data_IF_854254191328
#
_entry.id   IF_854254191328
#
_cell.length_a   1.000
_cell.length_b   1.000
_cell.length_c   1.000
_cell.angle_alpha   90.00
_cell.angle_beta   90.00
_cell.angle_gamma   90.00
#
_symmetry.space_group_name_H-M   'P 1'
#
loop_
_entity.id
_entity.type
_entity.pdbx_description
1 polymer ?
#
# COMPACT_ATOMS: atom_id res chain seq x y z
N UNK A 1 48.52 -17.26 4.84
CA UNK A 1 48.10 -16.04 4.68
C UNK A 1 48.06 -15.99 3.28
N UNK A 2 46.61 -16.02 3.06
CA UNK A 2 46.28 -14.90 1.82
C UNK A 2 45.25 -14.18 1.86
N UNK A 3 44.92 -12.75 2.51
CA UNK A 3 44.29 -12.20 2.38
C UNK A 3 43.22 -12.35 0.94
N UNK A 4 42.58 -13.12 0.95
CA UNK A 4 41.84 -12.72 -0.21
C UNK A 4 40.63 -11.55 0.31
N UNK A 5 40.77 -10.19 -0.09
CA UNK A 5 40.22 -9.21 0.28
C UNK A 5 38.77 -9.34 -1.01
N UNK A 6 37.75 -10.01 -0.27
CA UNK A 6 36.72 -9.99 -1.17
C UNK A 6 35.93 -8.84 -1.35
N UNK A 7 35.83 -8.26 -2.02
CA UNK A 7 35.52 -7.04 -2.40
C UNK A 7 33.66 -7.54 -2.31
N UNK A 8 33.01 -7.19 -1.11
CA UNK A 8 31.57 -7.38 -0.89
C UNK A 8 31.06 -6.49 -1.10
N UNK A 9 29.57 -6.35 -1.46
CA UNK A 9 28.02 -5.85 -1.31
C UNK A 9 27.33 -6.13 -1.09
N UNK A 10 26.21 -5.56 -0.14
CA UNK A 10 25.22 -5.85 0.16
C UNK A 10 24.00 -5.71 -0.85
N UNK A 11 23.45 -6.38 -1.42
CA UNK A 11 21.94 -6.08 -2.04
C UNK A 11 20.78 -6.99 -0.78
N UNK A 12 19.82 -6.17 -0.86
CA UNK A 12 18.61 -6.34 0.38
C UNK A 12 17.19 -7.11 -1.17
N UNK A 13 16.56 -7.91 -0.70
CA UNK A 13 15.29 -8.50 -0.10
C UNK A 13 13.95 -7.48 -0.26
N UNK A 14 13.15 -7.80 -0.51
CA UNK A 14 11.61 -6.87 -0.21
C UNK A 14 11.67 -6.21 1.12
N UNK A 15 11.78 -7.35 1.82
CA UNK A 15 11.71 -7.72 3.33
C UNK A 15 12.79 -6.70 4.66
N UNK A 16 13.57 -6.38 3.59
CA UNK A 16 15.24 -5.60 4.36
C UNK A 16 16.13 -6.86 4.93
N UNK A 17 16.07 -8.05 4.46
CA UNK A 17 17.31 -9.02 4.45
C UNK A 17 18.14 -8.49 3.67
N UNK A 18 19.19 -8.45 3.66
CA UNK A 18 20.77 -8.19 3.62
C UNK A 18 21.21 -9.58 2.92
N UNK A 19 21.81 -9.78 1.54
CA UNK A 19 22.68 -10.98 1.51
C UNK A 19 23.85 -9.85 1.10
N UNK A 20 25.61 -10.68 1.34
CA UNK A 20 26.56 -10.72 1.24
C UNK A 20 26.68 -11.09 -0.27
N UNK A 21 27.50 -10.40 -1.24
CA UNK A 21 27.68 -10.53 -2.40
C UNK A 21 29.21 -10.18 -2.92
N UNK A 22 29.55 -11.21 -3.24
CA UNK A 22 31.00 -11.35 -4.08
C UNK A 22 31.18 -10.20 -5.66
N UNK A 23 31.99 -9.45 -5.67
CA UNK A 23 31.59 -8.12 -6.74
C UNK A 23 32.56 -9.07 -7.98
N UNK A 24 33.50 -9.57 -7.93
CA UNK A 24 33.87 -10.30 -9.20
C UNK A 24 33.01 -11.63 -9.57
N UNK A 25 32.34 -12.44 -8.92
CA UNK A 25 31.95 -13.56 -9.23
C UNK A 25 30.16 -13.35 -9.05
N UNK A 26 29.80 -12.64 -8.63
CA UNK A 26 28.53 -12.41 -8.28
C UNK A 26 28.17 -13.16 -7.55
N UNK A 27 28.84 -14.09 -6.54
CA UNK A 27 28.64 -15.29 -5.60
C UNK A 27 27.52 -14.77 -4.33
N UNK A 28 26.67 -15.03 -4.53
CA UNK A 28 25.75 -14.78 -2.99
C UNK A 28 26.10 -15.47 -2.27
N UNK A 29 26.17 -14.98 -0.77
CA UNK A 29 26.71 -15.93 0.80
C UNK A 29 25.86 -15.28 1.80
N UNK A 30 24.32 -16.68 1.69
CA UNK A 30 23.79 -17.33 2.39
C UNK A 30 23.97 -17.05 3.68
N UNK A 31 22.90 -17.00 4.69
CA UNK A 31 23.26 -17.07 6.18
C UNK A 31 22.68 -18.34 6.30
N UNK A 32 23.47 -19.31 7.38
CA UNK A 32 23.54 -20.79 7.41
C UNK A 32 21.97 -21.33 7.38
N UNK A 33 21.95 -22.56 7.20
CA UNK A 33 20.80 -23.09 7.37
C UNK A 33 21.06 -24.29 8.17
N UNK A 34 20.25 -25.11 8.69
CA UNK A 34 20.36 -25.92 9.62
C UNK A 34 20.36 -27.54 8.46
N UNK A 35 19.47 -27.08 7.68
CA UNK A 35 19.06 -28.25 6.66
C UNK A 35 20.24 -28.39 5.42
N UNK A 36 20.42 -29.17 4.76
CA UNK A 36 21.10 -28.78 3.65
C UNK A 36 20.25 -27.94 2.55
N UNK A 37 21.40 -27.24 1.95
CA UNK A 37 21.08 -26.38 0.88
C UNK A 37 21.56 -26.92 -0.48
N UNK A 38 21.76 -25.94 -1.79
CA UNK A 38 22.47 -26.23 -2.78
C UNK A 38 21.97 -26.59 -4.36
N UNK A 39 20.32 -26.95 -3.84
CA UNK A 39 19.63 -27.72 -5.35
C UNK A 39 19.07 -26.56 -6.14
N UNK A 40 18.90 -25.27 -5.39
CA UNK A 40 18.25 -24.15 -6.35
C UNK A 40 19.08 -22.91 -6.06
N UNK A 41 20.07 -23.15 -5.89
CA UNK A 41 20.90 -21.71 -5.05
C UNK A 41 21.06 -21.19 -6.36
N UNK A 42 21.68 -21.51 -7.43
CA UNK A 42 21.84 -20.32 -8.87
C UNK A 42 20.34 -19.57 -8.97
N UNK A 43 19.16 -20.57 -9.19
CA UNK A 43 17.93 -19.93 -9.62
C UNK A 43 17.39 -18.96 -8.25
N UNK A 44 17.91 -19.30 -7.14
CA UNK A 44 17.80 -18.44 -6.47
C UNK A 44 18.52 -17.18 -6.27
N UNK A 45 19.61 -17.20 -6.41
CA UNK A 45 20.62 -16.01 -6.34
C UNK A 45 19.90 -15.59 -7.44
N UNK A 46 19.71 -15.45 -8.82
CA UNK A 46 18.66 -14.82 -9.77
C UNK A 46 17.95 -14.28 -9.31
N UNK A 47 16.96 -14.47 -9.00
CA UNK A 47 15.50 -14.09 -8.23
C UNK A 47 16.12 -12.89 -7.51
N UNK A 48 16.59 -12.96 -6.53
CA UNK A 48 17.33 -12.22 -5.36
C UNK A 48 17.51 -10.54 -5.89
N UNK A 49 18.97 -11.17 -7.18
CA UNK A 49 19.19 -10.63 -8.05
C UNK A 49 18.13 -9.16 -8.98
N UNK A 50 16.80 -9.74 -9.51
CA UNK A 50 16.04 -9.69 -10.27
C UNK A 50 14.94 -8.66 -9.21
N UNK A 51 14.92 -9.19 -7.77
CA UNK A 51 14.44 -8.68 -6.96
C UNK A 51 14.83 -7.17 -6.39
N UNK A 52 15.75 -7.37 -6.48
CA UNK A 52 16.99 -6.09 -5.60
C UNK A 52 16.69 -4.93 -6.63
N UNK A 53 17.12 -5.65 -7.98
CA UNK A 53 16.70 -4.52 -9.56
C UNK A 53 15.72 -3.85 -9.13
N UNK A 54 14.30 -4.51 -9.50
CA UNK A 54 13.46 -3.80 -9.75
C UNK A 54 13.60 -2.78 -8.26
N UNK A 55 13.80 -3.01 -7.57
CA UNK A 55 13.86 -2.07 -6.36
C UNK A 55 14.56 -0.80 -6.70
N UNK A 56 15.32 -1.19 -7.01
CA UNK A 56 16.34 0.01 -7.28
C UNK A 56 15.95 0.93 -8.09
N UNK A 57 15.18 0.04 -9.38
CA UNK A 57 14.22 0.79 -10.48
C UNK A 57 13.14 1.19 -10.42
N UNK A 58 12.53 1.33 -9.23
CA UNK A 58 11.29 2.45 -9.05
C UNK A 58 11.20 3.31 -9.48
N UNK A 59 9.95 3.61 -10.08
CA UNK A 59 9.35 5.12 -10.62
C UNK A 59 9.57 5.80 -9.70
N UNK A 60 9.77 5.76 -8.37
CA UNK A 60 9.81 7.05 -6.92
C UNK A 60 11.58 6.69 -6.83
N UNK A 61 12.56 6.10 -7.54
CA UNK A 61 13.65 6.21 -7.25
C UNK A 61 14.19 7.67 -7.00
N UNK A 62 13.90 8.69 -7.85
CA UNK A 62 14.49 10.17 -7.44
C UNK A 62 13.39 10.97 -6.13
N UNK A 63 12.86 9.97 -5.80
CA UNK A 63 12.38 10.77 -4.30
C UNK A 63 13.17 11.30 -3.25
N UNK A 64 13.10 12.83 -2.76
CA UNK A 64 13.83 13.14 -2.04
C UNK A 64 13.10 13.71 -0.56
N UNK A 65 13.50 12.99 0.26
CA UNK A 65 12.55 12.86 1.61
C UNK A 65 12.93 14.17 2.22
N UNK A 66 12.04 15.13 2.77
CA UNK A 66 12.24 16.35 3.66
C UNK A 66 12.48 16.17 4.83
N UNK A 67 13.24 15.95 5.78
CA UNK A 67 13.27 15.54 7.30
C UNK A 67 12.76 16.29 8.13
N UNK A 68 12.02 16.74 9.42
CA UNK A 68 12.06 17.73 10.35
C UNK A 68 13.13 17.65 10.79
N UNK A 69 13.34 18.69 11.42
CA UNK A 69 14.93 18.71 12.20
C UNK A 69 14.33 19.26 13.85
N UNK A 70 14.83 17.84 14.80
CA UNK A 70 14.96 17.70 16.10
C UNK A 70 15.60 18.83 16.72
N UNK A 71 16.18 19.67 16.55
CA UNK A 71 17.07 20.11 17.31
C UNK A 71 16.71 21.85 17.15
N UNK A 72 16.84 22.64 18.69
CA UNK A 72 16.73 24.09 18.61
C UNK A 72 17.88 24.66 18.23
N UNK A 73 17.77 25.34 17.65
CA UNK A 73 18.76 26.72 17.03
C UNK A 73 18.53 27.94 17.52
N UNK A 74 19.14 28.75 18.06
CA UNK A 74 18.94 30.39 18.25
C UNK A 74 18.71 30.99 16.99
N UNK A 75 17.57 31.87 16.94
CA UNK A 75 17.43 32.28 16.17
C UNK A 75 16.63 31.95 14.77
N UNK A 76 16.51 30.62 14.95
CA UNK A 76 15.74 29.94 13.95
C UNK A 76 13.90 29.08 14.18
N UNK A 77 13.39 28.80 13.22
CA UNK A 77 11.98 28.43 13.05
C UNK A 77 12.41 26.80 13.59
N UNK A 78 11.66 26.31 14.92
CA UNK A 78 11.84 24.49 15.14
C UNK A 78 10.84 24.20 14.26
N UNK A 79 10.70 23.00 13.76
CA UNK A 79 9.98 22.12 13.53
C UNK A 79 8.89 21.35 14.69
N UNK A 80 9.21 21.49 16.25
CA UNK A 80 8.81 21.06 16.92
C UNK A 80 6.95 21.37 16.65
N UNK A 81 7.01 22.16 16.63
CA UNK A 81 5.09 22.53 16.42
C UNK A 81 4.56 21.71 14.86
N UNK A 82 4.91 21.92 14.45
CA UNK A 82 4.47 21.14 13.17
C UNK A 82 4.84 19.23 13.27
N UNK A 83 5.42 19.01 14.12
CA UNK A 83 5.71 17.78 14.21
C UNK A 83 4.77 17.05 15.76
N UNK A 84 4.41 18.03 16.63
CA UNK A 84 3.85 17.96 17.60
C UNK A 84 1.66 17.83 17.34
N UNK A 85 1.54 19.15 16.42
CA UNK A 85 0.70 19.02 15.58
C UNK A 85 0.28 17.94 14.70
N UNK A 86 1.29 16.96 13.68
CA UNK A 86 1.06 15.94 13.30
C UNK A 86 1.24 14.87 14.48
N UNK A 87 1.83 14.35 15.62
CA UNK A 87 1.58 13.58 16.09
C UNK A 87 0.31 13.49 16.71
N UNK A 88 -0.36 14.46 16.90
CA UNK A 88 -1.48 14.77 17.87
C UNK A 88 -2.84 14.11 17.15
N UNK A 89 -2.56 13.87 15.88
CA UNK A 89 -3.84 13.26 15.05
C UNK A 89 -4.09 11.61 14.91
N UNK A 90 -2.81 11.30 15.65
CA UNK A 90 -3.05 9.89 15.71
C UNK A 90 -3.73 9.25 16.90
N UNK A 91 -3.73 10.72 17.79
CA UNK A 91 -4.43 9.86 19.03
C UNK A 91 -6.18 10.34 19.26
N UNK A 92 -6.39 10.23 17.98
CA UNK A 92 -8.26 10.10 17.55
C UNK A 92 -8.80 9.06 16.14
N UNK A 93 -9.65 9.15 15.71
CA UNK A 93 -9.95 8.55 14.75
C UNK A 93 -9.43 9.88 13.88
N UNK A 94 -9.30 9.75 12.09
CA UNK A 94 -8.91 10.24 11.12
C UNK A 94 -10.20 11.54 10.88
N UNK A 95 -10.13 12.91 11.03
CA UNK A 95 -10.58 14.33 10.80
C UNK A 95 -11.20 13.83 9.54
N UNK A 96 -12.46 13.79 9.03
CA UNK A 96 -13.19 14.09 7.93
C UNK A 96 -12.72 14.82 6.96
N UNK A 97 -12.54 14.23 5.71
CA UNK A 97 -12.00 15.37 5.00
C UNK A 97 -10.76 16.40 5.12
N UNK A 98 -9.72 15.70 5.99
CA UNK A 98 -8.62 16.44 6.25
C UNK A 98 -7.41 15.17 5.83
N UNK A 99 -7.35 13.79 5.66
CA UNK A 99 -6.79 13.50 5.68
C UNK A 99 -6.40 12.97 3.42
N UNK A 100 -5.46 13.36 2.44
CA UNK A 100 -5.21 13.92 1.52
C UNK A 100 -6.49 14.49 0.58
N UNK A 101 -6.71 15.60 1.16
CA UNK A 101 -8.26 16.41 0.97
C UNK A 101 -8.10 16.58 -0.65
N UNK A 102 -9.55 16.63 -1.00
CA UNK A 102 -9.34 17.32 -2.30
C UNK A 102 -9.52 18.81 -2.14
N UNK A 103 -8.51 19.55 -3.49
CA UNK A 103 -8.34 21.06 -3.31
C UNK A 103 -9.64 21.63 -4.21
N UNK A 104 -9.95 23.01 -4.04
CA UNK A 104 -10.85 23.56 -5.02
C UNK A 104 -10.64 23.17 -6.07
N UNK A 105 -9.53 23.87 -6.33
CA UNK A 105 -8.99 22.97 -7.59
C UNK A 105 -9.34 22.02 -8.40
N UNK A 106 -9.02 20.89 -7.62
CA UNK A 106 -9.08 19.57 -8.40
C UNK A 106 -10.84 18.81 -7.96
N UNK A 107 -11.13 19.44 -7.31
CA UNK A 107 -12.79 19.22 -7.13
C UNK A 107 -13.69 19.76 -8.45
N UNK A 108 -13.06 21.13 -8.56
CA UNK A 108 -13.93 21.71 -10.44
C UNK A 108 -13.26 20.59 -11.06
N UNK A 109 -12.47 20.71 -11.48
CA UNK A 109 -11.79 19.63 -12.61
C UNK A 109 -12.65 18.59 -12.74
N UNK A 110 -12.72 17.81 -11.61
CA UNK A 110 -13.15 16.54 -11.34
C UNK A 110 -14.50 16.72 -12.30
N UNK A 111 -14.97 17.43 -11.47
CA UNK A 111 -16.59 18.18 -12.30
C UNK A 111 -16.32 18.16 -13.10
N UNK A 112 -15.76 18.87 -14.10
CA UNK A 112 -15.67 19.26 -15.44
C UNK A 112 -15.25 18.41 -15.99
N UNK A 113 -15.33 16.42 -16.07
CA UNK A 113 -14.82 15.78 -16.44
C UNK A 113 -16.09 14.92 -17.37
N UNK A 114 -16.30 14.62 -18.64
CA UNK A 114 -17.88 14.83 -19.08
C UNK A 114 -18.28 13.25 -19.52
N UNK A 115 -17.37 12.52 -19.02
CA UNK A 115 -18.21 10.62 -18.97
C UNK A 115 -17.51 10.07 -18.11
N UNK A 116 -18.15 9.04 -18.26
CA UNK A 116 -17.64 7.86 -16.67
C UNK A 116 -16.39 7.73 -16.61
N UNK A 117 -15.82 7.50 -18.26
CA UNK A 117 -14.71 7.19 -18.19
C UNK A 117 -13.18 8.36 -17.89
N UNK A 118 -13.83 8.96 -18.34
CA UNK A 118 -12.52 10.09 -17.63
C UNK A 118 -12.69 10.35 -15.89
N UNK A 119 -14.46 10.07 -15.41
CA UNK A 119 -14.08 10.07 -14.02
C UNK A 119 -13.35 8.57 -13.47
N UNK A 120 -13.75 7.92 -13.77
CA UNK A 120 -13.60 6.40 -13.31
C UNK A 120 -11.43 6.59 -13.68
N UNK A 121 -10.95 7.19 -14.56
CA UNK A 121 -9.39 6.86 -14.69
C UNK A 121 -8.98 8.07 -14.08
N UNK A 122 -9.65 9.28 -14.13
CA UNK A 122 -9.06 9.53 -12.04
C UNK A 122 -9.14 9.15 -10.87
N UNK A 123 -10.48 8.91 -10.74
CA UNK A 123 -10.49 8.24 -9.67
C UNK A 123 -9.31 7.05 -9.35
N UNK A 124 -9.26 6.25 -10.12
CA UNK A 124 -7.83 5.05 -10.42
C UNK A 124 -6.54 5.80 -10.43
N UNK A 125 -6.19 7.15 -10.86
CA UNK A 125 -4.86 7.69 -10.74
C UNK A 125 -4.38 7.94 -9.22
N UNK A 126 -6.00 8.89 -8.61
CA UNK A 126 -6.16 9.66 -7.79
C UNK A 126 -5.75 8.18 -6.50
N UNK A 127 -5.86 7.38 -6.92
CA UNK A 127 -5.85 6.92 -5.48
C UNK A 127 -4.15 5.84 -5.09
N UNK A 128 -3.79 6.15 -6.50
CA UNK A 128 -2.01 5.50 -6.27
C UNK A 128 -2.07 4.46 -6.77
N UNK A 129 -2.87 3.62 -6.81
CA UNK A 129 -3.24 2.18 -7.41
C UNK A 129 -2.37 1.57 -8.76
N UNK A 130 -1.33 0.78 -8.75
CA UNK A 130 -0.63 0.52 -9.89
C UNK A 130 -0.74 -0.84 -10.00
N UNK A 131 -0.53 -1.66 -11.19
CA UNK A 131 -1.14 -3.12 -11.17
C UNK A 131 1.14 -3.55 -11.36
N UNK A 132 0.92 -4.28 -10.84
CA UNK A 132 2.28 -4.78 -10.37
C UNK A 132 2.68 -6.63 -10.93
N UNK A 133 1.68 -6.85 -11.91
CA UNK A 133 1.38 -8.29 -12.53
C UNK A 133 1.98 -7.97 -13.80
N UNK A 134 1.50 -6.32 -14.69
CA UNK A 134 2.38 -6.17 -15.87
C UNK A 134 1.71 -4.98 -15.79
N UNK A 135 2.55 -4.02 -16.74
CA UNK A 135 2.61 -2.45 -16.71
C UNK A 135 1.57 -2.16 -17.68
N UNK A 136 0.87 -1.26 -17.32
CA UNK A 136 -0.19 -0.55 -17.51
C UNK A 136 -0.44 0.78 -18.03
N UNK A 137 -0.25 1.38 -19.19
CA UNK A 137 -0.23 2.61 -19.59
C UNK A 137 -1.30 3.67 -19.04
N UNK A 138 -1.23 4.47 -19.27
CA UNK A 138 -2.32 5.64 -18.57
C UNK A 138 -3.78 5.82 -19.41
N UNK A 139 -2.73 5.68 -20.68
CA UNK A 139 -3.98 5.57 -21.88
C UNK A 139 -4.75 4.08 -21.98
N UNK A 140 -4.65 3.63 -21.51
CA UNK A 140 -4.95 1.58 -21.61
C UNK A 140 -6.12 1.61 -20.27
N UNK A 141 -5.87 2.79 -19.29
CA UNK A 141 -7.00 2.74 -18.44
C UNK A 141 -8.28 3.18 -18.32
N UNK A 142 -9.23 2.29 -18.51
CA UNK A 142 -10.76 2.08 -18.74
C UNK A 142 -11.03 2.29 -20.39
N UNK A 143 -9.77 1.91 -21.06
CA UNK A 143 -10.01 1.70 -22.77
C UNK A 143 -11.26 1.14 -23.31
N UNK A 144 -12.44 1.16 -22.54
CA UNK A 144 -13.41 0.64 -23.13
C UNK A 144 -15.00 1.36 -23.10
N UNK A 145 -15.86 0.84 -24.38
CA UNK A 145 -17.00 1.80 -24.06
C UNK A 145 -17.94 1.65 -23.01
N UNK A 146 -18.90 2.17 -23.33
CA UNK A 146 -20.14 1.69 -21.93
C UNK A 146 -20.67 0.32 -22.58
N UNK A 147 -20.48 -0.47 -23.60
CA UNK A 147 -20.81 -1.70 -23.74
C UNK A 147 -19.63 -3.07 -23.78
N UNK A 148 -18.53 -2.27 -23.03
CA UNK A 148 -17.30 -3.26 -23.36
C UNK A 148 -16.72 -3.54 -24.36
N UNK A 149 -16.47 -2.62 -25.12
CA UNK A 149 -15.73 -3.07 -26.57
C UNK A 149 -14.52 -2.03 -26.03
N UNK A 150 -12.67 -2.76 -26.72
CA UNK A 150 -12.28 -1.81 -26.74
C UNK A 150 -12.24 -0.26 -27.82
N UNK A 151 -11.82 0.64 -27.11
CA UNK A 151 -11.57 1.84 -27.73
C UNK A 151 -10.59 2.41 -28.47
N UNK A 152 -9.23 1.70 -28.00
CA UNK A 152 -8.17 1.93 -28.53
C UNK A 152 -8.01 0.41 -28.64
N UNK A 153 -7.69 -0.30 -30.55
CA UNK A 153 -7.12 -1.54 -30.08
C UNK A 153 -5.63 -1.61 -29.96
N UNK A 154 -4.71 -1.02 -30.12
CA UNK A 154 -3.18 -1.02 -29.55
C UNK A 154 -3.35 -1.41 -28.29
N UNK A 155 -4.50 -1.77 -27.39
CA UNK A 155 -4.40 -2.43 -26.04
C UNK A 155 -4.79 -3.85 -25.94
N UNK A 156 -5.21 -4.10 -27.14
CA UNK A 156 -5.83 -5.47 -27.03
C UNK A 156 -5.30 -6.82 -26.18
N UNK A 157 -3.94 -6.70 -26.95
CA UNK A 157 -2.94 -7.87 -26.04
C UNK A 157 -3.26 -7.52 -24.62
N UNK A 158 -2.74 -6.75 -24.43
CA UNK A 158 -3.23 -6.43 -22.78
C UNK A 158 -4.34 -6.41 -22.29
N UNK A 159 -5.32 -6.29 -22.45
CA UNK A 159 -6.83 -6.67 -22.36
C UNK A 159 -6.42 -8.54 -22.08
N UNK A 160 -6.92 -8.80 -23.35
CA UNK A 160 -7.07 -10.49 -23.30
C UNK A 160 -5.76 -11.20 -22.15
N UNK A 161 -4.34 -10.62 -21.97
CA UNK A 161 -3.37 -11.12 -21.03
C UNK A 161 -4.07 -10.70 -19.66
N UNK A 162 -4.81 -9.61 -19.12
CA UNK A 162 -5.05 -9.92 -18.15
C UNK A 162 -6.04 -10.45 -17.50
N UNK A 163 -7.81 -10.48 -18.75
CA UNK A 163 -8.41 -11.56 -18.42
C UNK A 163 -8.17 -12.77 -18.34
N UNK A 164 -7.08 -13.62 -19.29
CA UNK A 164 -6.65 -14.64 -19.26
C UNK A 164 -5.99 -14.88 -17.83
N UNK A 165 -5.57 -14.63 -16.95
CA UNK A 165 -4.76 -14.40 -15.98
C UNK A 165 -5.97 -14.06 -14.28
N UNK A 166 -6.45 -13.60 -14.69
CA UNK A 166 -7.35 -12.96 -13.26
C UNK A 166 -8.66 -14.09 -12.91
N UNK A 167 -9.18 -14.10 -12.04
CA UNK A 167 -10.23 -15.00 -11.18
C UNK A 167 -8.84 -16.40 -10.92
N UNK A 168 -9.49 -17.38 -11.07
CA UNK A 168 -8.67 -18.12 -9.66
C UNK A 168 -7.42 -18.95 -10.31
N UNK A 169 -7.14 -18.79 -11.38
CA UNK A 169 -6.03 -18.93 -12.30
C UNK A 169 -4.59 -19.04 -11.62
N UNK A 170 -4.54 -17.67 -10.88
CA UNK A 170 -3.21 -17.76 -9.72
C UNK A 170 -3.67 -18.30 -8.48
N UNK A 171 -4.58 -19.08 -8.31
CA UNK A 171 -5.16 -18.83 -6.71
C UNK A 171 -4.15 -20.10 -6.24
N UNK A 172 -3.54 -21.08 -6.52
CA UNK A 172 -2.44 -21.95 -6.23
C UNK A 172 -1.25 -21.03 -6.03
N UNK A 173 -1.07 -19.74 -6.77
CA UNK A 173 0.03 -19.14 -6.17
C UNK A 173 0.22 -18.24 -4.45
N UNK A 174 -0.96 -18.40 -4.37
CA UNK A 174 -1.71 -17.47 -3.01
C UNK A 174 -2.71 -16.32 -3.63
N UNK A 175 -3.29 -16.01 -2.63
CA UNK A 175 -4.04 -14.48 -2.67
C UNK A 175 -3.62 -13.27 -3.09
N UNK A 176 -2.26 -13.00 -3.15
CA UNK A 176 -1.49 -11.98 -3.17
C UNK A 176 -1.33 -12.12 -4.98
N UNK A 177 -0.91 -12.98 -5.55
CA UNK A 177 -1.22 -13.25 -7.18
C UNK A 177 -2.14 -13.09 -7.79
N UNK A 178 -3.58 -13.70 -7.07
CA UNK A 178 -4.72 -13.73 -7.85
C UNK A 178 -4.88 -11.81 -7.56
N UNK A 179 -4.66 -11.70 -6.24
CA UNK A 179 -5.45 -9.88 -6.25
C UNK A 179 -4.65 -9.40 -6.83
N UNK A 180 -3.47 -9.11 -7.37
CA UNK A 180 -2.87 -8.33 -8.12
C UNK A 180 -2.98 -8.13 -9.37
N UNK A 181 -3.70 -9.48 -10.43
CA UNK A 181 -4.56 -9.46 -11.77
C UNK A 181 -5.98 -9.06 -11.39
N UNK A 182 -6.69 -9.24 -10.16
CA UNK A 182 -7.44 -8.56 -10.17
C UNK A 182 -7.69 -7.31 -9.79
N UNK A 183 -6.58 -6.60 -9.88
CA UNK A 183 -6.31 -4.97 -9.13
C UNK A 183 -5.97 -5.04 -10.77
N UNK A 184 -5.13 -5.33 -11.57
CA UNK A 184 -5.14 -5.10 -13.29
C UNK A 184 -6.09 -5.28 -13.78
N UNK A 185 -7.22 -6.10 -13.69
CA UNK A 185 -8.43 -5.84 -14.63
C UNK A 185 -9.22 -4.48 -13.68
N UNK A 186 -9.31 -4.67 -12.71
CA UNK A 186 -10.27 -2.96 -11.79
C UNK A 186 -9.31 -2.08 -12.96
N UNK A 187 -7.85 -1.68 -12.98
CA UNK A 187 -7.34 -0.50 -13.90
C UNK A 187 -7.70 -0.36 -14.95
N UNK A 188 -8.02 -1.43 -15.47
CA UNK A 188 -8.78 -1.83 -17.27
C UNK A 188 -10.39 -1.13 -17.29
N UNK A 189 -10.56 -1.00 -16.02
CA UNK A 189 -12.57 -0.96 -16.04
C UNK A 189 -13.14 -1.25 -15.63
N UNK A 190 -12.78 -2.94 -15.11
CA UNK A 190 -13.63 -3.93 -14.03
C UNK A 190 -13.95 -3.54 -12.85
N UNK A 191 -14.66 -2.68 -12.52
CA UNK A 191 -14.85 -2.12 -10.51
C UNK A 191 -14.48 -3.45 -10.29
N UNK A 192 -15.15 -4.60 -10.29
CA UNK A 192 -15.29 -6.14 -9.71
C UNK A 192 -14.24 -6.25 -9.45
N UNK A 193 -13.02 -6.14 -10.09
CA UNK A 193 -11.57 -5.98 -10.19
C UNK A 193 -10.85 -5.37 -8.56
N UNK A 194 -11.38 -4.29 -8.57
CA UNK A 194 -10.72 -3.55 -7.12
C UNK A 194 -11.86 -4.23 -5.97
N UNK A 195 -12.97 -4.76 -5.87
CA UNK A 195 -13.54 -5.43 -4.94
C UNK A 195 -12.59 -6.63 -4.68
N UNK A 196 -13.03 -7.73 -5.57
CA UNK A 196 -12.18 -9.03 -5.52
C UNK A 196 -10.67 -8.92 -4.81
N UNK A 197 -9.79 -8.15 -5.64
CA UNK A 197 -8.49 -7.52 -5.37
C UNK A 197 -8.15 -7.10 -4.23
N UNK A 198 -8.71 -6.07 -3.87
CA UNK A 198 -9.42 -5.64 -2.13
C UNK A 198 -9.38 -7.01 -1.18
N UNK A 199 -10.61 -7.37 -1.27
CA UNK A 199 -11.22 -8.68 -0.27
C UNK A 199 -10.08 -10.25 -0.62
N UNK A 200 -9.18 -10.21 -1.73
CA UNK A 200 -7.88 -11.35 -1.78
C UNK A 200 -6.84 -10.31 -0.83
N UNK A 201 -6.29 -9.25 -0.80
CA UNK A 201 -5.67 -8.68 -0.13
C UNK A 201 -5.92 -8.58 1.29
N UNK A 202 -7.05 -8.65 1.44
CA UNK A 202 -7.69 -8.62 2.57
C UNK A 202 -6.72 -9.92 3.64
N UNK A 203 -6.68 -10.69 3.25
CA UNK A 203 -5.92 -12.25 3.53
C UNK A 203 -4.28 -12.38 3.42
N UNK A 204 -4.33 -11.35 3.33
CA UNK A 204 -2.44 -11.08 3.13
C UNK A 204 -2.00 -9.69 3.98
N UNK A 205 -0.55 -9.33 4.22
CA UNK A 205 -0.47 -8.46 5.34
C UNK A 205 -0.48 -7.12 4.49
N UNK A 206 -0.92 -7.08 3.28
CA UNK A 206 -0.65 -5.81 2.29
C UNK A 206 -2.18 -5.13 2.51
N UNK A 207 -2.54 -4.58 4.20
CA UNK A 207 -3.78 -4.56 4.75
C UNK A 207 -4.05 -2.67 3.81
N UNK A 208 -3.04 -1.69 3.79
CA UNK A 208 -3.06 -0.85 3.17
C UNK A 208 -3.67 -0.74 1.86
N UNK A 209 -2.99 -1.48 1.13
CA UNK A 209 -3.42 -1.57 -0.53
C UNK A 209 -4.83 -2.33 -0.72
N UNK A 210 -5.27 -3.45 0.16
CA UNK A 210 -6.45 -3.84 0.28
C UNK A 210 -7.65 -2.86 0.30
N UNK A 211 -7.34 -2.36 1.41
CA UNK A 211 -8.45 -1.12 2.24
C UNK A 211 -8.51 0.31 0.90
N UNK A 212 -7.02 0.30 0.04
CA UNK A 212 -7.07 1.93 -0.94
C UNK A 212 -8.17 0.85 -2.20
N UNK A 213 -8.20 -0.76 -2.84
CA UNK A 213 -8.98 -0.92 -3.99
C UNK A 213 -10.55 -1.15 -3.19
N UNK A 214 -10.64 -1.36 -2.07
CA UNK A 214 -12.05 -1.53 -1.78
C UNK A 214 -12.71 0.02 -1.24
N UNK A 215 -12.21 0.80 -0.89
CA UNK A 215 -12.30 2.02 -0.87
C UNK A 215 -12.24 2.54 -2.31
N UNK A 216 -11.80 2.38 -3.25
CA UNK A 216 -11.69 2.74 -4.92
C UNK A 216 -12.61 2.14 -5.36
N UNK A 217 -13.23 0.66 -5.15
CA UNK A 217 -14.44 0.21 -5.51
C UNK A 217 -15.55 0.82 -5.10
N UNK A 218 -15.80 1.28 -4.11
CA UNK A 218 -16.91 2.51 -3.26
C UNK A 218 -17.23 3.55 -3.82
N UNK A 219 -15.63 4.24 -4.69
CA UNK A 219 -15.95 5.20 -4.59
C UNK A 219 -16.25 5.30 -6.51
N UNK A 220 -16.29 4.09 -6.68
CA UNK A 220 -16.32 4.07 -8.79
C UNK A 220 -17.63 3.52 -8.68
N UNK A 221 -18.45 3.02 -7.46
CA UNK A 221 -20.38 2.64 -7.93
C UNK A 221 -20.70 1.35 -7.09
N UNK A 222 -19.18 0.85 -6.64
CA UNK A 222 -19.34 -0.80 -6.16
C UNK A 222 -20.33 -0.59 -4.98
N UNK A 223 -21.80 -1.15 -4.82
CA UNK A 223 -22.50 -1.13 -4.16
C UNK A 223 -21.85 -1.83 -2.80
N UNK A 224 -21.78 -3.26 -2.99
CA UNK A 224 -21.61 -4.43 -1.72
C UNK A 224 -19.93 -4.04 -1.47
N UNK A 225 -18.94 -3.21 -1.83
CA UNK A 225 -17.96 -2.85 -1.17
C UNK A 225 -18.28 -1.87 -0.23
N UNK A 226 -19.56 -0.70 -0.76
CA UNK A 226 -19.96 0.25 0.13
C UNK A 226 -20.52 -0.28 1.69
N UNK A 227 -21.48 -1.07 1.38
CA UNK A 227 -22.28 -1.96 2.15
C UNK A 227 -21.45 -2.86 3.39
N UNK A 228 -20.73 -3.62 2.63
CA UNK A 228 -20.11 -4.76 3.42
C UNK A 228 -18.93 -5.25 3.44
N UNK A 229 -18.31 -4.58 2.60
CA UNK A 229 -16.70 -4.77 2.86
C UNK A 229 -15.85 -3.27 3.49
N UNK A 230 -16.30 -2.20 3.26
CA UNK A 230 -15.75 -1.03 4.40
C UNK A 230 -16.46 -1.20 5.74
N UNK A 231 -17.61 -2.04 5.67
CA UNK A 231 -18.18 -2.03 7.12
C UNK A 231 -17.39 -3.22 8.07
N UNK A 232 -17.10 -4.11 7.28
CA UNK A 232 -16.03 -5.36 8.24
C UNK A 232 -14.72 -5.07 8.32
N UNK A 233 -14.15 -3.96 7.37
CA UNK A 233 -13.11 -3.56 7.72
C UNK A 233 -13.28 -2.89 9.05
N UNK A 234 -14.22 -2.19 9.39
CA UNK A 234 -14.68 -1.28 10.56
C UNK A 234 -15.40 -2.07 11.46
N UNK A 235 -15.00 -3.42 11.86
CA UNK A 235 -15.88 -4.57 12.57
C UNK A 235 -14.35 -4.93 13.62
N UNK A 236 -14.97 -5.85 14.91
CA UNK A 236 -13.98 -6.34 15.34
C UNK A 236 -13.24 -7.37 15.23
N UNK A 237 -13.05 -7.42 14.11
CA UNK A 237 -11.83 -8.69 13.02
C UNK A 237 -10.93 -8.19 12.26
N UNK A 238 -11.11 -6.15 12.74
CA UNK A 238 -10.49 -5.62 11.67
C UNK A 238 -9.14 -5.70 11.80
N UNK A 239 -8.89 -5.78 12.90
CA UNK A 239 -7.24 -5.42 13.11
C UNK A 239 -6.75 -6.52 12.19
N UNK A 240 -6.57 -8.11 11.41
CA UNK A 240 -6.26 -8.76 10.80
C UNK A 240 -6.16 -8.11 9.66
N UNK A 241 -7.36 -7.18 8.88
CA UNK A 241 -7.01 -6.77 7.99
C UNK A 241 -6.79 -5.09 7.79
N UNK A 242 -6.01 -4.75 8.97
CA UNK A 242 -5.14 -3.45 9.61
C UNK A 242 -6.38 -2.17 9.73
N UNK A 243 -7.52 -3.18 9.52
CA UNK A 243 -8.77 -1.49 10.12
C UNK A 243 -8.58 -1.56 11.48
N UNK A 244 -9.92 -0.56 12.33
CA UNK A 244 -10.32 -0.85 13.53
C UNK A 244 -11.50 -0.84 14.09
N UNK A 245 -11.59 -1.23 15.14
CA UNK A 245 -13.32 -1.76 15.79
C UNK A 245 -13.71 -0.61 15.97
N UNK A 246 -14.81 0.16 15.30
CA UNK A 246 -15.49 0.97 15.63
C UNK A 246 -17.04 0.94 15.01
N UNK A 247 -17.53 0.98 16.13
CA UNK A 247 -19.08 0.10 16.11
C UNK A 247 -20.05 1.87 15.79
N UNK A 248 -19.33 3.15 15.96
CA UNK A 248 -20.27 4.36 15.46
C UNK A 248 -19.82 4.12 14.06
N UNK A 249 -18.55 4.27 13.80
CA UNK A 249 -18.13 4.12 11.92
C UNK A 249 -19.25 2.58 11.64
N UNK A 250 -19.26 1.70 11.46
CA UNK A 250 -19.79 0.85 11.47
C UNK A 250 -21.17 1.26 10.86
N UNK A 251 -22.16 1.55 12.12
CA UNK A 251 -23.55 2.10 12.11
C UNK A 251 -23.29 3.09 11.02
N UNK A 252 -22.79 4.48 11.40
CA UNK A 252 -22.48 5.12 10.04
C UNK A 252 -22.49 4.80 8.60
N UNK A 253 -21.56 4.17 8.45
CA UNK A 253 -21.26 3.69 7.35
C UNK A 253 -23.00 2.76 6.58
N UNK A 254 -23.57 1.36 7.72
CA UNK A 254 -24.62 0.58 7.42
C UNK A 254 -25.46 2.11 6.98
N UNK A 255 -25.95 3.15 7.61
CA UNK A 255 -27.09 3.86 7.36
C UNK A 255 -26.66 5.11 6.25
N UNK A 256 -25.22 5.00 5.97
CA UNK A 256 -24.83 5.95 4.71
C UNK A 256 -24.91 5.26 3.11
N UNK A 257 -25.04 4.01 3.28
CA UNK A 257 -25.15 3.15 2.60
C UNK A 257 -26.75 2.64 1.97
N UNK A 258 -27.33 3.00 2.73
CA UNK A 258 -28.98 2.99 2.53
C UNK A 258 -29.25 3.81 1.09
N UNK A 259 -28.86 5.05 1.12
CA UNK A 259 -29.21 6.35 0.15
C UNK A 259 -27.80 6.90 -0.05
N UNK A 260 -26.57 6.33 -0.65
CA UNK A 260 -25.61 7.35 -0.48
C UNK A 260 -25.68 7.88 -1.92
N UNK A 261 -25.55 9.30 -2.07
CA UNK A 261 -25.90 10.30 -2.96
C UNK A 261 -24.67 10.29 -4.41
N UNK A 262 -24.57 9.33 -5.20
CA UNK A 262 -24.34 9.10 -6.53
C UNK A 262 -24.17 10.28 -7.53
N UNK A 263 -22.93 10.24 -7.85
CA UNK A 263 -23.25 11.05 -9.32
C UNK A 263 -24.10 10.74 -10.04
N UNK A 264 -23.96 11.67 -11.44
CA UNK A 264 -24.96 11.35 -12.72
C UNK A 264 -24.33 10.10 -13.51
N UNK A 265 -22.92 9.39 -12.94
CA UNK A 265 -22.55 8.28 -13.36
C UNK A 265 -22.79 6.96 -12.70
N UNK A 266 -23.07 7.19 -11.53
CA UNK A 266 -23.14 6.59 -10.38
C UNK A 266 -21.94 6.07 -9.60
N UNK A 267 -21.15 7.24 -9.23
CA UNK A 267 -19.78 7.18 -8.54
C UNK A 267 -20.04 8.21 -7.57
N UNK A 268 -19.00 7.60 -6.22
CA UNK A 268 -18.99 8.44 -5.33
C UNK A 268 -17.73 8.72 -5.49
N UNK A 269 -17.06 10.38 -5.82
CA UNK A 269 -15.70 10.94 -5.94
C UNK A 269 -14.83 11.10 -4.36
N UNK A 270 -16.10 12.23 -3.89
CA UNK A 270 -15.78 12.56 -2.98
C UNK A 270 -16.29 11.90 -1.35
N UNK A 271 -16.01 10.65 -1.28
CA UNK A 271 -16.09 9.32 -0.41
C UNK A 271 -15.65 9.61 1.16
N UNK A 272 -14.11 10.23 1.01
CA UNK A 272 -13.61 10.11 1.95
C UNK A 272 -14.03 11.60 2.51
N UNK A 273 -14.15 12.53 1.93
CA UNK A 273 -15.34 13.66 2.42
C UNK A 273 -16.50 13.45 2.87
N UNK A 274 -17.29 12.45 2.61
CA UNK A 274 -18.10 12.18 3.13
C UNK A 274 -18.84 11.37 4.47
N UNK A 275 -18.02 10.35 4.16
CA UNK A 275 -17.64 9.51 5.29
C UNK A 275 -16.09 9.01 6.17
N UNK A 276 -15.10 9.81 5.73
CA UNK A 276 -13.94 9.97 6.03
C UNK A 276 -12.79 8.64 5.84
N UNK A 277 -12.26 8.69 6.35
CA UNK A 277 -11.14 7.45 6.16
C UNK A 277 -10.57 7.01 7.34
N UNK A 278 -9.99 5.59 7.74
CA UNK A 278 -9.46 5.17 8.91
C UNK A 278 -7.70 4.89 9.35
N UNK A 279 -7.21 5.02 10.26
CA UNK A 279 -5.97 4.66 10.11
C UNK A 279 -5.79 3.14 10.08
N UNK A 280 -4.63 2.58 9.47
CA UNK A 280 -4.70 1.51 8.84
C UNK A 280 -3.06 0.98 9.09
N UNK A 281 -3.29 -0.17 9.92
CA UNK A 281 -2.51 -0.78 10.34
C UNK A 281 -1.37 -1.77 9.25
N UNK A 282 -0.88 -1.27 8.60
CA UNK A 282 -0.19 -2.39 7.66
C UNK A 282 1.43 -2.50 8.23
N UNK A 283 1.66 -3.25 8.18
CA UNK A 283 3.22 -4.07 9.37
C UNK A 283 4.09 -4.03 8.23
N UNK A 284 3.96 -4.09 6.49
CA UNK A 284 5.09 -3.94 5.65
C UNK A 284 5.51 -2.71 5.65
N UNK A 285 4.84 -1.74 5.99
CA UNK A 285 5.83 -0.23 6.05
C UNK A 285 6.83 -0.02 6.64
N UNK A 286 6.73 -0.91 7.84
CA UNK A 286 8.44 -0.89 8.27
C UNK A 286 9.89 -1.44 7.28
N UNK A 287 9.59 -2.44 6.71
CA UNK A 287 10.43 -3.06 5.92
C UNK A 287 9.30 -3.52 4.90
N UNK A 288 10.00 -3.06 3.58
CA UNK A 288 8.61 -3.56 2.62
C UNK A 288 8.25 -5.09 2.69
N UNK A 289 7.19 -5.79 3.12
CA UNK A 289 6.88 -6.85 2.91
C UNK A 289 7.40 -7.77 3.88
N UNK A 290 7.75 -6.73 5.23
CA UNK A 290 7.37 -7.23 6.99
C UNK A 290 6.78 -8.29 6.75
N UNK A 291 5.54 -8.63 7.12
CA UNK A 291 4.20 -9.59 7.10
C UNK A 291 3.35 -9.69 6.08
N UNK A 292 4.37 -10.28 4.53
CA UNK A 292 3.70 -10.19 3.23
C UNK A 292 2.44 -10.83 3.52
N UNK A 293 2.86 -12.29 4.46
CA UNK A 293 1.80 -13.49 4.39
C UNK A 293 0.48 -12.93 5.18
N UNK A 294 0.83 -12.14 6.12
CA UNK A 294 -0.23 -11.51 7.03
C UNK A 294 -0.10 -12.31 8.39
N UNK A 295 0.80 -12.97 8.28
CA UNK A 295 0.49 -13.96 9.96
C UNK A 295 1.17 -12.70 11.02
N UNK A 296 2.08 -12.51 11.12
CA UNK A 296 2.25 -11.13 12.58
C UNK A 296 0.64 -10.78 12.89
N UNK A 297 0.43 -9.68 11.63
CA UNK A 297 -1.14 -9.17 12.05
C UNK A 297 -2.21 -9.41 12.70
N UNK A 298 -2.60 -11.18 12.01
CA UNK A 298 -3.53 -12.48 12.70
C UNK A 298 -2.73 -12.76 14.28
N UNK A 299 -1.96 -12.77 14.30
CA UNK A 299 -1.06 -13.49 15.63
C UNK A 299 -1.68 -11.96 16.48
N UNK A 300 -1.72 -10.61 16.01
CA UNK A 300 -1.85 -9.69 16.70
C UNK A 300 -3.36 -9.14 17.18
N UNK A 301 -3.45 -9.49 16.02
CA UNK A 301 -5.60 -9.62 16.28
C UNK A 301 -6.10 -10.76 17.18
N UNK A 302 -5.51 -11.72 16.78
CA UNK A 302 -5.82 -13.26 17.81
C UNK A 302 -5.74 -12.46 19.65
N UNK A 303 -4.21 -12.08 20.03
CA UNK A 303 -4.07 -11.41 20.98
C UNK A 303 -4.85 -10.07 21.18
N UNK A 304 -5.08 -9.22 20.80
CA UNK A 304 -6.21 -8.75 20.68
C UNK A 304 -7.85 -8.97 20.86
N UNK A 305 -8.01 -9.84 20.41
CA UNK A 305 -9.35 -10.42 20.87
C UNK A 305 -9.42 -11.54 22.00
N UNK A 306 -8.34 -12.24 22.45
CA UNK A 306 -7.99 -12.87 23.59
C UNK A 306 -8.15 -11.89 24.67
N UNK A 307 -8.36 -10.48 24.49
CA UNK A 307 -7.90 -9.13 25.59
C UNK A 307 -6.69 -9.16 26.21
N UNK A 308 -5.43 -9.88 25.59
CA UNK A 308 -4.20 -9.84 25.98
C UNK A 308 -3.31 -8.69 25.46
N UNK A 309 -3.88 -8.43 24.47
CA UNK A 309 -3.03 -7.19 23.90
C UNK A 309 -4.45 -5.88 23.51
N UNK A 310 -4.25 -4.73 23.54
CA UNK A 310 -4.84 -3.43 23.34
C UNK A 310 -4.73 -2.81 22.20
N UNK A 311 -5.58 -2.72 21.14
CA UNK A 311 -5.62 -1.87 20.08
C UNK A 311 -4.76 -0.85 20.71
N UNK A 312 -3.94 -0.17 19.63
CA UNK A 312 -3.45 1.30 19.82
C UNK A 312 -4.03 2.19 19.51
N UNK A 313 -5.26 1.65 18.64
CA UNK A 313 -5.72 3.05 17.84
C UNK A 313 -7.19 3.44 18.72
N UNK A 314 -7.17 1.84 20.20
CA UNK A 314 -8.18 2.65 21.61
C UNK A 314 -8.15 3.68 22.22
N UNK A 315 -9.68 4.59 21.99
CA UNK A 315 -9.54 5.58 22.86
C UNK A 315 -8.79 5.31 24.40
N UNK A 316 -8.74 4.88 24.59
CA UNK A 316 -8.66 4.58 26.03
C UNK A 316 -6.78 4.01 26.49
N UNK A 317 -6.48 3.58 25.09
CA UNK A 317 -4.84 2.67 25.01
C UNK A 317 -4.23 4.17 25.36
N UNK A 318 -2.83 4.08 26.40
CA UNK A 318 -1.70 4.73 26.95
C UNK A 318 -0.48 4.67 26.11
N UNK A 319 0.46 5.30 26.17
CA UNK A 319 1.77 5.35 25.80
C UNK A 319 2.32 3.73 26.33
N UNK A 320 1.74 3.46 27.20
CA UNK A 320 2.49 1.90 27.82
C UNK A 320 1.69 0.65 26.96
N UNK A 321 0.18 1.06 26.55
CA UNK A 321 -0.60 -0.26 25.83
C UNK A 321 0.28 -0.56 24.65
N UNK A 322 0.59 0.93 23.97
CA UNK A 322 1.01 1.19 22.59
C UNK A 322 2.18 0.50 22.41
N UNK A 323 2.98 0.58 23.39
CA UNK A 323 4.33 0.32 23.60
C UNK A 323 4.05 -1.14 23.60
N UNK A 324 3.50 -1.47 24.08
CA UNK A 324 2.90 -3.17 24.48
C UNK A 324 2.89 -3.73 23.10
N UNK A 325 1.47 -3.32 22.25
CA UNK A 325 1.58 -3.58 21.13
C UNK A 325 2.79 -3.74 19.95
N UNK A 326 3.83 -2.55 19.65
CA UNK A 326 4.92 -2.39 19.20
C UNK A 326 5.84 -3.16 19.61
N UNK A 327 6.26 -3.73 21.36
CA UNK A 327 6.73 -4.80 21.28
C UNK A 327 6.73 -6.48 20.68
N UNK A 328 5.40 -6.55 21.06
CA UNK A 328 4.42 -7.94 20.74
C UNK A 328 5.12 -8.00 18.90
N UNK A 329 4.46 -6.99 17.99
CA UNK A 329 4.82 -6.68 16.49
C UNK A 329 6.00 -6.82 17.03
N UNK A 330 6.93 -6.62 17.13
CA UNK A 330 8.71 -7.50 16.70
C UNK A 330 8.81 -8.87 17.12
N UNK A 331 8.25 -8.95 18.64
CA UNK A 331 8.38 -10.55 19.21
C UNK A 331 8.01 -11.61 17.74
N UNK A 332 6.74 -11.49 17.64
CA UNK A 332 6.19 -12.23 16.13
C UNK A 332 7.55 -12.06 15.12
N UNK A 333 7.50 -11.22 14.76
CA UNK A 333 8.46 -11.19 13.40
C UNK A 333 9.83 -12.30 13.90
N UNK A 334 10.02 -12.24 14.70
CA UNK A 334 11.68 -13.54 14.92
C UNK A 334 11.18 -14.58 14.61
N UNK A 335 9.61 -15.19 14.26
CA UNK A 335 8.96 -16.27 14.33
C UNK A 335 8.56 -16.21 12.96
N UNK A 336 8.09 -14.98 12.60
CA UNK A 336 6.98 -15.20 11.82
C UNK A 336 7.01 -14.75 9.97
N UNK A 337 8.20 -13.92 9.78
CA UNK A 337 9.02 -13.24 8.60
C UNK A 337 9.52 -14.67 7.74
N UNK A 338 9.28 -14.11 6.60
CA UNK A 338 10.18 -15.02 5.53
C UNK A 338 11.44 -14.58 5.87
N UNK A 339 12.02 -15.69 5.73
CA UNK A 339 13.60 -15.73 5.83
C UNK A 339 14.15 -15.52 3.98
N UNK A 340 14.17 -14.20 3.50
CA UNK A 340 15.30 -14.64 2.08
C UNK A 340 16.83 -14.36 2.28
N UNK A 341 17.39 -14.39 3.13
CA UNK A 341 18.76 -14.08 3.42
C UNK A 341 19.20 -15.75 3.71
N UNK A 342 18.46 -16.73 3.43
CA UNK A 342 18.94 -17.77 4.15
C UNK A 342 18.53 -18.52 2.72
N UNK A 343 19.21 -19.91 2.15
CA UNK A 343 18.96 -20.60 0.93
C UNK A 343 18.00 -21.36 0.65
N UNK A 344 17.57 -21.70 -0.11
CA UNK A 344 16.40 -23.10 -0.06
C UNK A 344 16.80 -24.24 0.10
N UNK A 345 16.10 -24.74 1.07
CA UNK A 345 16.18 -26.00 1.61
C UNK A 345 16.13 -27.29 0.42
N UNK A 346 17.03 -28.41 0.27
CA UNK A 346 16.93 -29.08 -1.09
C UNK A 346 15.41 -29.96 -0.79
N UNK A 347 15.21 -30.32 0.40
CA UNK A 347 13.74 -30.54 0.83
C UNK A 347 12.58 -30.26 0.03
N UNK A 348 12.53 -29.05 -0.16
CA UNK A 348 11.38 -28.12 -0.65
C UNK A 348 10.97 -28.78 -1.64
N UNK A 349 9.72 -29.12 -2.36
CA UNK A 349 9.40 -29.42 -4.03
C UNK A 349 9.59 -28.31 -4.29
N UNK A 350 10.20 -28.66 -6.14
CA UNK A 350 10.52 -27.65 -7.20
C UNK A 350 9.32 -26.51 -7.16
N UNK A 351 8.02 -26.81 -7.38
CA UNK A 351 6.82 -25.70 -7.09
C UNK A 351 7.09 -24.66 -6.30
N UNK A 352 7.33 -25.52 -5.14
CA UNK A 352 6.83 -24.58 -3.46
C UNK A 352 8.76 -23.83 -3.79
N UNK A 353 9.74 -23.86 -4.00
CA UNK A 353 10.99 -23.22 -4.54
C UNK A 353 10.82 -22.10 -5.30
N UNK A 354 9.74 -22.77 -6.73
CA UNK A 354 9.34 -21.99 -7.68
C UNK A 354 8.56 -20.72 -7.21
N UNK A 355 7.91 -20.89 -6.13
CA UNK A 355 6.69 -19.89 -5.79
C UNK A 355 7.60 -18.91 -4.69
N UNK A 356 8.48 -19.03 -4.19
CA UNK A 356 9.10 -18.49 -3.31
C UNK A 356 10.20 -17.34 -4.06
N UNK A 357 10.71 -18.16 -4.78
CA UNK A 357 11.07 -17.09 -5.97
C UNK A 357 10.13 -15.97 -6.65
N UNK A 358 9.04 -16.63 -7.18
CA UNK A 358 8.02 -15.55 -7.34
C UNK A 358 7.28 -14.86 -6.51
N UNK A 359 7.20 -15.30 -5.17
CA UNK A 359 6.65 -14.37 -4.25
C UNK A 359 7.54 -12.78 -3.74
N UNK A 360 8.90 -13.43 -3.78
CA UNK A 360 9.69 -12.46 -3.89
C UNK A 360 9.90 -11.04 -4.43
N UNK A 361 9.72 -11.76 -6.00
CA UNK A 361 9.63 -10.93 -7.43
C UNK A 361 8.40 -9.82 -7.18
N UNK A 362 7.32 -10.54 -6.78
CA UNK A 362 5.88 -9.52 -6.94
C UNK A 362 6.06 -8.61 -5.88
N UNK A 363 7.11 -9.31 -4.87
CA UNK A 363 7.35 -8.15 -3.26
C UNK A 363 8.19 -6.81 -3.36
N UNK A 364 9.05 -7.39 -4.15
CA UNK A 364 9.69 -6.50 -4.74
C UNK A 364 8.96 -5.72 -5.55
N UNK A 365 8.20 -6.06 -6.67
CA UNK A 365 7.12 -4.89 -8.14
C UNK A 365 6.29 -4.39 -7.08
N UNK A 366 6.02 -4.77 -5.82
CA UNK A 366 5.17 -4.45 -5.16
C UNK A 366 5.47 -2.86 -4.04
N UNK A 367 7.10 -3.49 -3.71
CA UNK A 367 7.91 -2.75 -3.25
C UNK A 367 8.13 -1.36 -3.62
N UNK A 368 8.70 -1.32 -4.99
CA UNK A 368 8.57 -0.53 -6.15
C UNK A 368 7.88 0.55 -6.81
N UNK A 369 6.48 -0.03 -6.85
CA UNK A 369 5.43 0.28 -7.38
C UNK A 369 4.34 1.76 -6.52
N UNK A 370 4.62 1.01 -5.12
CA UNK A 370 3.88 1.61 -3.74
C UNK A 370 4.17 3.29 -3.86
N UNK A 371 3.31 4.09 -3.58
CA UNK A 371 3.95 5.28 -3.71
C UNK A 371 4.62 5.56 -2.25
N UNK A 372 5.71 6.28 -2.14
CA UNK A 372 6.51 6.61 -1.09
C UNK A 372 5.52 7.14 -0.26
N UNK A 373 4.64 8.05 -0.20
CA UNK A 373 3.65 8.36 0.71
C UNK A 373 2.65 7.96 1.10
N UNK A 374 2.07 6.47 0.35
CA UNK A 374 1.40 5.55 1.22
C UNK A 374 -0.10 5.85 -0.25
N UNK A 375 -0.61 5.53 0.05
CA UNK A 375 -2.62 5.28 -0.58
C UNK A 375 -2.98 6.61 0.22
N UNK A 376 -3.93 7.57 -0.20
CA UNK A 376 -4.68 8.65 -0.14
C UNK A 376 -5.93 8.56 0.80
N UNK A 377 -6.32 7.19 0.28
CA UNK A 377 -7.78 6.98 1.28
C UNK A 377 -7.74 5.53 2.11
N UNK A 378 -6.03 5.23 2.62
CA UNK A 378 -5.84 3.90 3.20
C UNK A 378 -4.81 4.86 3.98
N UNK A 379 -4.34 5.53 4.56
CA UNK A 379 -3.58 6.32 5.31
C UNK A 379 -2.47 5.45 6.80
N UNK A 380 -1.65 5.42 6.65
CA UNK A 380 -0.92 4.33 7.84
C UNK A 380 -1.21 5.11 9.32
N UNK A 381 -1.52 4.49 10.27
CA UNK A 381 -1.44 4.75 11.37
C UNK A 381 -0.09 4.27 12.19
N UNK A 382 0.46 5.59 13.00
CA UNK A 382 1.31 5.34 13.77
C UNK A 382 0.95 5.83 15.07
N UNK A 383 1.73 4.93 16.00
CA UNK A 383 1.77 5.35 17.39
C UNK A 383 2.28 6.42 17.46
N UNK A 384 1.85 7.54 18.42
CA UNK A 384 2.55 9.25 18.95
C UNK A 384 3.94 8.68 19.24
N UNK A 385 4.00 7.90 20.04
CA UNK A 385 5.51 7.55 20.41
C UNK A 385 6.15 6.92 19.50
N UNK A 386 5.72 6.17 18.68
CA UNK A 386 6.80 5.76 17.21
C UNK A 386 7.37 7.07 16.51
N UNK A 387 5.85 7.80 16.27
CA UNK A 387 6.56 8.86 15.91
C UNK A 387 7.59 10.10 16.20
N UNK A 388 7.48 10.11 17.28
CA UNK A 388 8.45 10.32 17.89
C UNK A 388 9.55 9.97 18.02
N UNK A 389 9.86 8.81 18.14
CA UNK A 389 11.09 8.17 17.98
C UNK A 389 12.10 8.38 16.15
N UNK A 390 10.92 8.80 15.18
CA UNK A 390 11.58 8.76 14.06
C UNK A 390 11.43 10.24 14.28
N UNK A 391 10.96 11.33 14.69
CA UNK A 391 11.34 12.36 14.32
C UNK A 391 12.73 12.69 15.29
N UNK A 392 13.22 11.86 16.57
CA UNK A 392 14.48 12.59 17.10
C UNK A 392 15.50 11.59 16.47
N UNK A 393 15.13 10.90 15.90
CA UNK A 393 16.13 10.21 15.37
C UNK A 393 16.68 11.06 13.47
N UNK A 394 15.86 12.50 13.35
CA UNK A 394 15.88 13.36 12.07
C UNK A 394 15.67 12.17 10.88
N UNK A 395 14.61 11.39 11.42
CA UNK A 395 13.99 10.73 10.08
C UNK A 395 12.50 10.64 9.52
N UNK A 396 12.11 11.76 10.32
CA UNK A 396 10.60 11.93 10.31
C UNK A 396 10.53 12.89 8.64
N UNK A 397 9.81 11.72 7.51
CA UNK A 397 10.00 12.70 6.36
C UNK A 397 8.80 13.58 6.18
N UNK A 398 8.53 14.69 6.44
CA UNK A 398 7.46 15.96 6.21
C UNK A 398 6.77 15.57 5.34
N UNK A 399 6.97 14.87 3.76
CA UNK A 399 6.53 14.67 2.65
C UNK A 399 5.32 13.75 2.98
N UNK A 400 5.70 12.75 4.22
CA UNK A 400 4.95 11.84 4.52
C UNK A 400 3.36 12.09 5.25
N UNK A 401 3.21 13.52 5.85
CA UNK A 401 2.12 13.91 6.10
C UNK A 401 0.92 13.17 5.59
N UNK A 402 0.04 12.82 5.65
CA UNK A 402 -1.09 12.10 5.63
C UNK A 402 -2.18 13.13 4.96
N UNK A 403 -2.10 14.63 5.28
CA UNK A 403 -2.88 15.65 5.28
C UNK A 403 -2.50 16.37 3.87
N UNK A 404 -1.58 16.01 3.38
CA UNK A 404 -0.91 16.42 2.02
C UNK A 404 -2.18 16.24 1.09
N UNK A 405 -2.54 16.94 0.23
CA UNK A 405 -3.35 16.89 -0.87
C UNK A 405 -3.08 15.96 -2.01
N UNK A 406 -3.85 14.74 -2.60
CA UNK A 406 -3.49 13.53 -3.10
C UNK A 406 -2.83 14.32 -4.65
N UNK A 407 -3.37 15.44 -4.91
CA UNK A 407 -2.67 15.55 -6.27
C UNK A 407 -1.35 16.56 -6.11
N UNK A 408 -1.02 16.64 -4.49
CA UNK A 408 0.43 17.63 -4.50
C UNK A 408 1.67 16.02 -3.94
N UNK A 409 1.04 14.49 -4.08
CA UNK A 409 2.21 13.86 -3.79
C UNK A 409 2.84 13.51 -4.96
N UNK A 410 3.81 12.77 -4.56
CA UNK A 410 5.04 12.67 -4.88
C UNK A 410 4.75 11.87 -6.55
N UNK A 411 3.67 11.12 -6.56
CA UNK A 411 3.55 9.88 -7.46
C UNK A 411 2.34 10.25 -8.36
N UNK A 412 1.40 11.72 -8.12
CA UNK A 412 0.60 11.93 -9.11
C UNK A 412 1.20 12.97 -10.27
N UNK A 413 0.63 12.55 -11.24
CA UNK A 413 1.01 12.65 -12.46
C UNK A 413 1.35 14.02 -12.33
N UNK A 414 2.41 15.13 -13.30
CA UNK A 414 2.62 15.88 -13.08
C UNK A 414 1.91 16.55 -14.38
N UNK A 415 1.70 16.00 -15.70
CA UNK A 415 0.61 16.71 -16.25
C UNK A 415 -0.70 16.45 -16.06
N UNK A 416 -0.99 15.78 -15.35
CA UNK A 416 -2.37 16.12 -14.65
C UNK A 416 -2.50 17.16 -13.48
N UNK A 417 -1.94 17.26 -13.06
CA UNK A 417 -1.76 18.29 -12.41
C UNK A 417 -1.83 19.70 -12.66
N UNK A 418 -0.82 19.50 -13.56
CA UNK A 418 -0.69 20.61 -15.10
C UNK A 418 -2.09 20.99 -15.17
N UNK A 419 -2.69 19.92 -15.98
CA UNK A 419 -4.39 20.14 -16.12
C UNK A 419 -5.37 20.79 -15.46
N UNK A 420 -4.89 20.76 -14.39
CA UNK A 420 -5.97 21.11 -12.96
C UNK A 420 -5.74 22.14 -12.41
N UNK A 421 -4.50 22.55 -12.51
CA UNK A 421 -3.97 24.31 -12.38
C UNK A 421 -4.32 24.74 -13.23
N UNK A 422 -3.79 24.61 -15.00
CA UNK A 422 -4.46 24.92 -15.92
C UNK A 422 -6.34 25.55 -15.56
N UNK A 423 -7.00 24.46 -15.44
CA UNK A 423 -8.40 24.87 -15.42
C UNK A 423 -8.92 25.95 -14.10
N UNK A 424 -8.25 25.09 -13.18
CA UNK A 424 -8.62 26.73 -12.39
C UNK A 424 -8.04 27.66 -12.57
N UNK A 425 -6.85 28.13 -13.30
CA UNK A 425 -6.72 29.48 -13.83
C UNK A 425 -7.60 30.15 -14.55
N UNK A 426 -8.03 29.39 -16.00
CA UNK A 426 -8.61 29.77 -16.82
C UNK A 426 -10.74 30.41 -16.30
N UNK A 427 -10.89 29.18 -15.33
CA UNK A 427 -11.99 29.76 -14.43
C UNK A 427 -11.76 30.18 -12.89
N UNK A 428 -10.86 31.15 -12.85
CA UNK A 428 -10.73 31.63 -11.30
C UNK A 428 -11.06 31.04 -10.52
N UNK A 429 -10.54 29.96 -10.05
CA UNK A 429 -11.03 29.27 -8.77
C UNK A 429 -9.56 29.39 -8.19
N UNK A 430 -9.86 29.81 -6.51
CA UNK A 430 -9.06 30.13 -5.66
C UNK A 430 -8.73 28.98 -4.67
N UNK A 431 -8.10 28.78 -4.04
CA UNK A 431 -7.79 27.79 -2.73
C UNK A 431 -8.58 28.21 -1.85
#
# INVERSE_FOLDING_TARGET
MSDNNKDIYIIYAPNGRGVEVDKKTNKIYFSENIKPTGKYTQEYSKALFEAHNIKQNSPYKDYQPRYLDPNLYTGQSSTLLEFKDWQSIYLKDPIKGAIAPWTKAEKAYYKSLKTKRERYKYLVIRSGLRSTVIDIPYEAYTNVDEKGNLINEDYKELYKKVESNRGLAHLSNGYLFMSEWELAAGILGDIKGFAKGGGGLWKTGFTTRAYQALFLAAQLGHQPSLEHQLSTYSSSVALAGGGHTNALREKMLKDFSKNPPYDEFGMLPFLDELIGVDWIIDLNKYDFAYDEAGDIIRALDDDVLKGKLKDPRDIDSTPESRWEFDQKMYAYRNGMKTNYDVDIRNERSENSAKLTMKSMILEAKLAALTPPQGYPNAPYYFSPERLEFIYKKHKLDRLKDPRIPAIYRYNFPQELRAKIQAYAKEHNIKE
#
